data_IF_745351373974
#
_entry.id   IF_745351373974
#
_cell.length_a   1.000
_cell.length_b   1.000
_cell.length_c   1.000
_cell.angle_alpha   90.00
_cell.angle_beta   90.00
_cell.angle_gamma   90.00
#
_symmetry.space_group_name_H-M   'P 1'
#
loop_
_entity.id
_entity.type
_entity.pdbx_description
1 polymer ?
#
# COMPACT_ATOMS: atom_id res chain seq x y z
N UNK A 1 5.41 -18.58 -23.63
CA UNK A 1 5.06 -17.31 -22.95
C UNK A 1 3.97 -17.24 -22.29
N UNK A 2 3.20 -17.21 -21.11
CA UNK A 2 1.88 -16.55 -21.12
C UNK A 2 1.51 -15.94 -20.41
N UNK A 3 1.57 -14.89 -21.33
CA UNK A 3 1.17 -13.18 -20.47
C UNK A 3 -0.34 -13.57 -19.24
N UNK A 4 0.19 -13.76 -17.75
CA UNK A 4 -0.58 -13.87 -16.79
C UNK A 4 -1.35 -12.59 -16.92
N UNK A 5 -2.86 -13.01 -16.69
CA UNK A 5 -3.98 -11.61 -16.72
C UNK A 5 -3.40 -11.00 -16.21
N UNK A 6 -3.42 -9.69 -16.92
CA UNK A 6 -2.94 -8.61 -16.50
C UNK A 6 -4.16 -7.63 -15.61
N UNK A 7 -4.13 -8.57 -13.96
CA UNK A 7 -4.68 -7.91 -13.12
C UNK A 7 -5.06 -6.48 -13.10
N UNK A 8 -5.98 -6.02 -13.54
CA UNK A 8 -5.79 -4.25 -13.45
C UNK A 8 -5.75 -4.29 -12.23
N UNK A 9 -4.48 -3.52 -11.75
CA UNK A 9 -4.13 -3.58 -10.66
C UNK A 9 -4.28 -1.55 -9.94
N UNK A 10 -5.39 -2.46 -9.83
CA UNK A 10 -6.20 -0.46 -8.94
C UNK A 10 -5.24 -0.32 -7.90
N UNK A 11 -4.59 0.94 -8.31
CA UNK A 11 -3.71 1.71 -7.19
C UNK A 11 -4.40 2.55 -6.50
N UNK A 12 -4.54 2.41 -5.03
CA UNK A 12 -5.37 3.76 -4.21
C UNK A 12 -4.33 4.52 -3.68
N UNK A 13 -4.56 5.66 -3.77
CA UNK A 13 -3.71 6.96 -3.15
C UNK A 13 -4.42 7.07 -1.78
N UNK A 14 -3.61 7.35 -0.97
CA UNK A 14 -4.06 7.67 0.38
C UNK A 14 -3.20 8.54 1.59
N UNK A 15 -3.12 9.46 1.62
CA UNK A 15 -2.35 10.56 2.77
C UNK A 15 -0.79 10.38 1.96
N UNK A 16 -0.84 10.69 0.78
CA UNK A 16 0.85 10.79 0.38
C UNK A 16 1.77 9.45 0.32
N UNK A 17 0.77 8.06 0.35
CA UNK A 17 1.08 6.96 -0.19
C UNK A 17 0.03 6.02 -1.42
N UNK A 18 0.89 5.47 -2.28
CA UNK A 18 0.28 4.80 -3.19
C UNK A 18 0.50 2.69 -2.39
N UNK A 19 -1.10 2.40 -2.23
CA UNK A 19 -1.56 1.30 -1.63
C UNK A 19 -1.19 0.31 -2.79
N UNK A 20 -0.88 -0.54 -2.95
CA UNK A 20 -0.80 -1.81 -4.41
C UNK A 20 -1.52 -3.09 -3.96
N UNK A 21 -2.16 -3.12 -4.29
CA UNK A 21 -2.74 -5.06 -4.17
C UNK A 21 -1.93 -5.85 -4.69
N UNK A 22 -1.21 -7.02 -3.83
CA UNK A 22 -0.54 -8.18 -4.58
C UNK A 22 -1.15 -9.21 -4.53
N UNK A 23 -0.84 -10.05 -5.33
CA UNK A 23 -1.64 -11.44 -6.17
C UNK A 23 -1.99 -12.40 -4.26
N UNK A 24 -1.06 -11.92 -3.70
CA UNK A 24 -0.70 -12.61 -2.43
C UNK A 24 -1.77 -12.43 -1.03
N UNK A 25 -3.20 -11.59 -1.47
CA UNK A 25 -3.72 -10.86 -0.76
C UNK A 25 -3.16 -9.90 0.32
N UNK A 26 -2.08 -9.23 -0.10
CA UNK A 26 -1.23 -8.33 1.02
C UNK A 26 -1.13 -7.33 0.56
N UNK A 27 -0.81 -6.34 0.61
CA UNK A 27 -0.92 -4.85 -0.18
C UNK A 27 0.59 -4.58 0.35
N UNK A 28 1.46 -3.64 -1.11
CA UNK A 28 2.59 -2.67 -1.10
C UNK A 28 1.94 -1.31 -0.81
N UNK A 29 2.72 -0.90 0.37
CA UNK A 29 2.51 0.80 0.55
C UNK A 29 3.67 1.59 0.68
N UNK A 30 3.42 2.22 -0.35
CA UNK A 30 4.91 3.10 -0.71
C UNK A 30 4.56 4.68 -0.30
N UNK A 31 5.35 5.20 -0.45
CA UNK A 31 5.17 6.65 -0.76
C UNK A 31 5.13 7.08 -1.82
N UNK A 32 4.24 8.49 -1.99
CA UNK A 32 4.05 8.52 -3.41
C UNK A 32 5.50 9.77 -3.52
N UNK A 33 6.08 10.38 -2.74
CA UNK A 33 6.93 11.62 -3.07
C UNK A 33 7.99 10.98 -1.98
N UNK A 34 9.50 11.28 -2.37
CA UNK A 34 10.34 10.78 -1.48
C UNK A 34 11.11 12.33 -1.22
N UNK A 35 10.76 13.03 0.19
CA UNK A 35 11.34 12.30 1.30
C UNK A 35 9.82 12.28 2.00
N UNK A 36 9.34 11.15 1.81
CA UNK A 36 8.01 11.28 3.23
C UNK A 36 8.80 10.58 4.43
N UNK A 37 8.29 10.52 5.27
CA UNK A 37 9.12 10.34 7.15
C UNK A 37 9.15 8.86 6.90
N UNK A 38 8.11 7.67 6.15
CA UNK A 38 8.07 6.50 6.32
C UNK A 38 8.98 5.54 5.00
N UNK A 39 9.34 4.48 5.01
CA UNK A 39 10.05 3.72 4.10
C UNK A 39 8.63 2.74 3.48
N UNK A 40 9.10 2.63 2.08
CA UNK A 40 7.74 1.29 1.81
C UNK A 40 7.45 0.11 2.49
N UNK A 41 6.42 -0.19 2.78
CA UNK A 41 6.30 -1.97 4.09
C UNK A 41 5.19 -2.51 3.36
N UNK A 42 5.49 -3.79 3.36
CA UNK A 42 3.76 -4.67 3.21
C UNK A 42 2.96 -4.92 4.37
N UNK A 43 1.83 -4.72 4.11
CA UNK A 43 0.90 -4.52 5.16
C UNK A 43 -0.45 -6.05 4.64
N UNK A 44 -0.19 -7.06 5.56
CA UNK A 44 -1.25 -8.19 5.70
C UNK A 44 -2.50 -8.38 5.80
N UNK A 45 -2.80 -7.24 5.04
CA UNK A 45 -4.38 -7.08 5.15
C UNK A 45 -5.15 -7.27 3.74
N UNK A 46 -6.60 -8.26 4.02
CA UNK A 46 -6.98 -8.46 2.72
C UNK A 46 -7.75 -7.09 2.43
N UNK A 47 -8.39 -6.05 2.64
CA UNK A 47 -8.88 -4.95 2.60
C UNK A 47 -8.28 -3.65 2.51
N UNK A 48 -8.54 -2.68 1.71
CA UNK A 48 -8.05 -1.79 1.66
C UNK A 48 -8.33 -0.41 2.58
N UNK A 49 -9.32 -0.46 3.54
CA UNK A 49 -9.86 -0.11 4.80
C UNK A 49 -8.95 -0.50 5.95
N UNK A 50 -8.59 -1.57 6.39
CA UNK A 50 -7.82 -2.11 7.23
C UNK A 50 -5.85 -1.42 6.82
N UNK A 51 -5.59 -1.63 5.52
CA UNK A 51 -4.30 -0.93 5.07
C UNK A 51 -4.40 0.90 5.35
N UNK A 52 -5.83 1.31 5.13
CA UNK A 52 -5.82 2.93 5.37
C UNK A 52 -5.74 2.96 7.03
N UNK A 53 -6.34 2.13 7.91
CA UNK A 53 -5.79 2.26 9.28
C UNK A 53 -4.74 2.08 9.79
N UNK A 54 -4.13 0.30 9.37
CA UNK A 54 -2.40 0.60 9.44
C UNK A 54 -1.67 2.00 9.03
N UNK A 55 -1.65 2.64 7.78
CA UNK A 55 -0.97 3.39 7.32
C UNK A 55 -1.36 5.06 8.54
N UNK A 56 -2.45 5.07 9.16
CA UNK A 56 -2.85 5.95 10.18
C UNK A 56 -2.16 6.23 11.08
N UNK A 57 -2.21 4.51 11.94
CA UNK A 57 -1.35 4.32 12.87
C UNK A 57 0.03 4.34 13.06
N UNK A 58 0.61 3.96 11.82
CA UNK A 58 1.98 4.35 11.61
C UNK A 58 2.62 5.75 11.57
N UNK A 59 1.50 6.21 11.28
CA UNK A 59 1.96 8.33 10.83
C UNK A 59 1.79 8.65 12.26
N UNK A 60 0.58 8.02 13.07
CA UNK A 60 0.90 8.53 14.42
C UNK A 60 1.99 8.20 15.58
N UNK A 61 2.94 7.16 14.59
CA UNK A 61 4.12 6.89 15.70
C UNK A 61 5.18 7.29 14.94
N UNK A 62 5.17 8.28 13.50
CA UNK A 62 6.18 8.84 13.44
C UNK A 62 6.16 10.65 13.12
N UNK A 63 5.09 10.81 14.46
CA UNK A 63 4.78 12.12 14.55
C UNK A 63 5.13 12.73 15.64
#
# INVERSE_FOLDING_TARGET
MTALPETQRWVVRYRGFVLIPQADLTWLVRPERSPLCMLPFRAPASSVDDVKALVDWRLKQAA
#
